data_IF_656676266839
#
_entry.id   IF_656676266839
#
_cell.length_a   1.000
_cell.length_b   1.000
_cell.length_c   1.000
_cell.angle_alpha   90.00
_cell.angle_beta   90.00
_cell.angle_gamma   90.00
#
_symmetry.space_group_name_H-M   'P 1'
#
loop_
_entity.id
_entity.type
_entity.pdbx_description
1 polymer ?
#
# COMPACT_ATOMS: atom_id res chain seq x y z
N UNK A 1 28.03 -7.83 -23.29
CA UNK A 1 29.58 -8.22 -22.69
C UNK A 1 29.55 -7.74 -21.25
N UNK A 2 29.77 -8.80 -20.51
CA UNK A 2 29.74 -8.62 -18.90
C UNK A 2 29.61 -7.36 -18.12
N UNK A 3 29.14 -7.42 -17.28
CA UNK A 3 29.21 -6.33 -15.81
C UNK A 3 27.84 -7.43 -14.95
N UNK A 4 28.63 -8.77 -14.89
CA UNK A 4 28.29 -9.29 -13.67
C UNK A 4 28.79 -9.64 -12.21
N UNK A 5 29.78 -8.65 -12.18
CA UNK A 5 31.12 -8.85 -11.58
C UNK A 5 30.99 -7.58 -10.17
N UNK A 6 29.59 -7.32 -9.69
CA UNK A 6 29.44 -6.62 -8.58
C UNK A 6 28.87 -6.79 -7.19
N UNK A 7 28.86 -8.50 -7.00
CA UNK A 7 28.52 -9.76 -6.16
C UNK A 7 29.88 -8.87 -5.15
N UNK A 8 30.40 -7.89 -4.65
CA UNK A 8 31.21 -7.50 -3.45
C UNK A 8 30.67 -7.81 -2.43
N UNK A 9 30.98 -8.89 -2.17
CA UNK A 9 31.03 -9.95 -0.51
C UNK A 9 30.88 -8.68 0.68
N UNK A 10 29.53 -8.93 0.75
CA UNK A 10 28.62 -9.08 2.27
C UNK A 10 29.17 -10.27 3.11
N UNK A 11 29.88 -10.60 4.01
CA UNK A 11 29.81 -11.71 4.30
C UNK A 11 28.56 -12.24 5.26
N UNK A 12 28.11 -13.27 4.77
CA UNK A 12 27.34 -13.74 4.72
C UNK A 12 27.01 -13.85 6.48
N UNK A 13 25.68 -12.76 7.43
CA UNK A 13 25.37 -12.94 8.13
C UNK A 13 25.46 -14.21 9.24
N UNK A 14 24.86 -15.39 8.47
CA UNK A 14 24.78 -16.63 9.15
C UNK A 14 26.56 -17.16 9.51
N UNK A 15 27.34 -17.12 8.35
CA UNK A 15 28.62 -17.46 8.83
C UNK A 15 29.20 -16.74 9.95
N UNK A 16 29.22 -15.66 9.99
CA UNK A 16 29.66 -14.58 11.01
C UNK A 16 29.44 -14.87 12.17
N UNK A 17 28.13 -15.19 12.60
CA UNK A 17 27.28 -15.82 13.47
C UNK A 17 27.69 -17.07 14.03
N UNK A 18 27.50 -17.50 13.39
CA UNK A 18 28.13 -19.37 13.38
C UNK A 18 29.98 -19.59 13.64
N UNK A 19 30.64 -18.71 13.21
CA UNK A 19 31.45 -18.67 13.47
C UNK A 19 31.89 -17.92 14.93
N UNK A 20 31.14 -16.92 15.72
CA UNK A 20 31.75 -16.28 16.66
C UNK A 20 31.12 -17.42 17.76
N UNK A 21 29.46 -17.77 17.60
CA UNK A 21 29.34 -18.49 18.38
C UNK A 21 30.62 -20.26 18.57
N UNK A 22 30.61 -20.83 17.62
CA UNK A 22 31.39 -21.81 17.25
C UNK A 22 32.48 -21.48 18.52
N UNK A 23 33.50 -20.30 17.63
CA UNK A 23 34.24 -19.74 18.80
C UNK A 23 34.67 -20.07 20.26
N UNK A 24 32.93 -19.66 20.95
CA UNK A 24 33.01 -19.39 22.25
C UNK A 24 32.39 -20.88 22.66
N UNK A 25 31.80 -21.60 22.06
CA UNK A 25 31.69 -22.72 22.15
C UNK A 25 33.03 -23.57 22.58
N UNK A 26 33.56 -23.27 21.52
CA UNK A 26 35.22 -24.22 21.93
C UNK A 26 35.94 -23.58 23.42
N UNK A 27 35.60 -22.57 23.41
CA UNK A 27 36.25 -22.39 25.12
C UNK A 27 36.14 -22.44 25.78
N UNK A 28 34.39 -22.48 25.77
CA UNK A 28 33.62 -23.38 27.09
C UNK A 28 34.05 -24.85 27.27
N UNK A 29 34.41 -25.42 25.87
CA UNK A 29 34.47 -27.12 26.61
C UNK A 29 35.99 -26.95 26.84
N UNK A 30 36.95 -26.08 26.29
CA UNK A 30 38.15 -26.09 26.72
C UNK A 30 38.60 -25.31 28.22
N UNK A 31 37.53 -24.34 28.44
CA UNK A 31 37.73 -23.64 30.20
C UNK A 31 38.52 -24.45 31.19
N UNK A 32 38.59 -26.01 31.53
CA UNK A 32 38.53 -26.83 32.51
C UNK A 32 39.54 -27.38 31.69
N UNK A 33 41.35 -26.74 32.49
CA UNK A 33 42.52 -27.45 31.93
C UNK A 33 42.03 -28.93 32.67
N UNK A 34 43.23 -29.94 31.29
CA UNK A 34 43.57 -31.28 31.92
C UNK A 34 44.19 -31.42 33.34
N UNK A 35 44.82 -30.43 33.20
CA UNK A 35 45.50 -30.30 35.57
C UNK A 35 44.19 -30.02 35.94
N UNK A 36 43.50 -28.65 35.70
CA UNK A 36 42.23 -28.88 36.79
C UNK A 36 41.36 -30.49 36.82
N UNK A 37 40.79 -30.94 35.56
CA UNK A 37 40.26 -31.49 35.63
C UNK A 37 40.81 -33.09 36.14
N UNK A 38 41.87 -33.31 36.10
CA UNK A 38 42.72 -34.34 36.96
C UNK A 38 42.88 -33.93 38.68
N UNK A 39 43.00 -32.59 39.15
CA UNK A 39 42.57 -32.18 40.53
C UNK A 39 41.23 -32.65 40.76
N UNK A 40 40.21 -32.43 40.42
CA UNK A 40 39.37 -32.39 40.43
C UNK A 40 38.53 -34.08 40.89
N UNK A 41 38.99 -34.80 39.68
CA UNK A 41 38.47 -36.18 39.22
C UNK A 41 39.41 -36.89 40.51
N UNK A 42 40.18 -37.05 41.37
CA UNK A 42 41.10 -37.90 42.40
C UNK A 42 41.57 -39.10 41.89
N UNK A 43 40.57 -39.72 41.33
CA UNK A 43 40.13 -41.41 40.60
C UNK A 43 41.36 -41.46 40.16
N UNK A 44 41.69 -40.33 39.19
CA UNK A 44 42.51 -40.76 38.05
C UNK A 44 44.04 -40.49 38.38
N UNK A 45 44.52 -39.94 39.76
CA UNK A 45 45.58 -39.97 40.16
C UNK A 45 46.57 -40.82 40.10
N UNK A 46 46.14 -41.97 39.65
CA UNK A 46 46.80 -42.94 39.80
C UNK A 46 47.29 -43.53 38.10
N UNK A 47 46.76 -43.19 37.26
CA UNK A 47 46.16 -43.33 35.61
C UNK A 47 46.39 -41.92 35.00
N UNK A 48 47.29 -41.12 35.13
CA UNK A 48 47.36 -39.78 34.21
C UNK A 48 46.92 -39.57 32.66
N UNK A 49 47.63 -40.88 31.83
CA UNK A 49 47.09 -41.14 30.67
C UNK A 49 46.19 -41.47 30.58
N UNK A 50 45.14 -42.02 31.55
CA UNK A 50 43.47 -42.72 31.03
C UNK A 50 42.42 -40.99 31.31
N UNK A 51 43.10 -40.63 32.36
CA UNK A 51 42.86 -39.15 32.50
C UNK A 51 42.81 -38.21 31.27
N UNK A 52 43.73 -38.29 30.70
CA UNK A 52 43.92 -37.86 29.59
C UNK A 52 43.17 -37.24 27.87
N UNK A 53 42.80 -38.91 28.54
CA UNK A 53 42.18 -39.51 27.24
C UNK A 53 40.20 -38.99 27.56
N UNK A 54 39.83 -38.75 28.60
CA UNK A 54 38.86 -38.94 29.10
C UNK A 54 38.72 -36.83 28.91
N UNK A 55 39.49 -36.64 29.49
CA UNK A 55 39.42 -35.06 29.40
C UNK A 55 39.20 -34.70 27.51
N UNK A 56 40.12 -35.46 27.06
CA UNK A 56 39.69 -34.81 25.21
C UNK A 56 38.59 -35.62 25.24
N UNK A 57 38.23 -36.61 25.59
CA UNK A 57 37.15 -37.07 25.28
C UNK A 57 35.57 -36.06 25.26
N UNK A 58 35.64 -35.76 26.74
CA UNK A 58 34.93 -35.00 27.02
C UNK A 58 34.58 -33.79 26.51
N UNK A 59 35.90 -33.02 26.34
CA UNK A 59 35.81 -31.74 25.84
C UNK A 59 35.43 -31.83 24.11
N UNK A 60 35.89 -33.08 23.55
CA UNK A 60 35.13 -33.20 22.03
C UNK A 60 33.84 -33.72 22.40
N UNK A 61 33.32 -34.23 22.67
CA UNK A 61 32.01 -34.61 22.78
C UNK A 61 30.80 -33.53 22.95
N UNK A 62 31.33 -33.06 24.30
CA UNK A 62 30.94 -31.48 24.61
C UNK A 62 30.81 -30.58 23.50
N UNK A 63 31.86 -30.76 22.96
CA UNK A 63 32.03 -29.44 21.58
C UNK A 63 31.04 -30.05 20.46
N UNK A 64 31.14 -31.25 20.05
CA UNK A 64 30.20 -31.81 19.10
C UNK A 64 28.70 -31.48 19.25
N UNK A 65 28.39 -32.16 20.75
CA UNK A 65 27.37 -31.87 20.86
C UNK A 65 26.38 -30.15 20.80
N UNK A 66 27.19 -29.29 21.23
CA UNK A 66 26.92 -27.53 21.01
C UNK A 66 26.99 -27.67 19.67
N UNK A 67 28.12 -27.64 19.19
CA UNK A 67 27.60 -27.22 17.66
C UNK A 67 26.23 -27.67 16.86
N UNK A 68 26.15 -28.96 17.18
CA UNK A 68 24.91 -29.93 16.78
C UNK A 68 23.63 -29.16 16.60
N UNK A 69 23.36 -28.40 18.24
CA UNK A 69 22.78 -28.12 18.65
C UNK A 69 22.56 -26.26 18.03
N UNK A 70 23.20 -25.90 17.80
CA UNK A 70 23.90 -24.61 17.29
C UNK A 70 23.15 -24.69 15.74
N UNK A 71 23.58 -25.66 14.96
CA UNK A 71 22.42 -26.13 13.62
C UNK A 71 21.12 -26.41 13.53
N UNK A 72 20.72 -27.25 15.05
CA UNK A 72 19.56 -27.11 15.12
C UNK A 72 18.73 -25.82 14.96
N UNK A 73 19.73 -24.72 16.29
CA UNK A 73 18.72 -23.54 16.53
C UNK A 73 18.75 -22.54 15.08
N UNK A 74 19.59 -22.74 14.00
CA UNK A 74 19.71 -22.57 12.93
C UNK A 74 18.46 -22.62 12.00
N UNK A 75 18.24 -23.47 12.15
CA UNK A 75 17.44 -24.59 11.20
C UNK A 75 16.17 -24.00 12.00
N UNK A 76 15.49 -24.75 13.21
CA UNK A 76 14.85 -24.55 13.72
C UNK A 76 13.18 -23.41 13.52
N UNK A 77 14.03 -22.48 13.45
CA UNK A 77 13.83 -20.64 13.92
C UNK A 77 13.56 -20.30 12.50
N UNK A 78 14.03 -20.75 11.28
CA UNK A 78 14.26 -20.05 9.99
C UNK A 78 15.46 -19.15 10.60
N UNK A 79 16.11 -19.29 11.46
CA UNK A 79 17.53 -17.99 11.81
C UNK A 79 18.21 -17.62 10.60
N UNK A 80 18.72 -18.74 10.00
CA UNK A 80 19.57 -18.76 8.71
C UNK A 80 18.64 -17.78 7.43
N UNK A 81 17.72 -18.10 7.28
CA UNK A 81 16.78 -17.51 6.46
C UNK A 81 16.76 -15.88 6.75
N UNK A 82 16.17 -15.30 7.84
CA UNK A 82 16.03 -14.23 9.29
C UNK A 82 17.27 -13.27 8.54
N UNK A 83 18.63 -14.07 9.01
CA UNK A 83 19.81 -13.43 8.75
C UNK A 83 20.60 -13.41 6.92
N UNK A 84 19.93 -14.19 6.11
CA UNK A 84 20.61 -13.76 4.88
C UNK A 84 19.51 -12.90 4.20
N UNK A 85 18.12 -12.51 4.97
CA UNK A 85 16.75 -11.29 4.20
C UNK A 85 17.78 -10.32 5.33
N UNK A 86 18.03 -10.38 6.58
CA UNK A 86 18.64 -9.12 7.36
C UNK A 86 19.76 -8.58 5.99
N UNK A 87 20.91 -9.28 5.90
CA UNK A 87 21.70 -8.97 4.62
C UNK A 87 21.51 -8.64 3.58
N UNK A 88 20.42 -9.04 2.97
CA UNK A 88 19.74 -8.33 1.74
C UNK A 88 19.09 -6.97 1.62
N UNK A 89 18.52 -6.94 2.82
CA UNK A 89 18.06 -5.16 3.05
C UNK A 89 19.11 -4.19 3.47
N UNK A 90 20.22 -5.00 4.25
CA UNK A 90 21.36 -4.05 4.55
C UNK A 90 21.35 -3.52 3.39
N UNK A 91 21.84 -4.35 2.10
CA UNK A 91 22.61 -4.05 0.94
C UNK A 91 21.99 -3.14 -0.09
N UNK A 92 19.85 -3.51 0.41
CA UNK A 92 19.49 -2.85 -0.55
C UNK A 92 19.21 -1.13 -0.29
N UNK A 93 19.65 -1.14 0.95
CA UNK A 93 19.60 0.22 1.79
C UNK A 93 20.85 0.62 2.07
N UNK A 94 22.50 0.45 1.21
CA UNK A 94 23.53 0.92 1.45
C UNK A 94 24.01 2.25 1.10
N UNK A 95 23.45 2.74 0.35
CA UNK A 95 23.17 3.99 -0.58
C UNK A 95 22.58 5.27 0.51
N UNK A 96 21.09 4.69 1.24
CA UNK A 96 20.83 5.45 2.27
C UNK A 96 21.54 5.80 3.58
N UNK A 97 22.56 7.31 3.74
CA UNK A 97 23.09 7.82 4.82
C UNK A 97 22.30 8.09 5.95
N UNK A 98 20.93 8.71 5.25
CA UNK A 98 20.26 9.10 6.31
C UNK A 98 19.54 8.48 7.61
N UNK A 99 19.51 8.80 8.65
CA UNK A 99 18.92 7.96 9.90
C UNK A 99 17.41 7.41 9.80
N UNK A 100 17.64 6.27 9.40
CA UNK A 100 16.60 5.14 9.27
C UNK A 100 15.34 5.72 10.57
N UNK A 101 14.28 6.19 10.09
CA UNK A 101 12.97 6.39 10.60
C UNK A 101 12.98 5.03 11.71
N UNK A 102 12.58 5.60 13.24
CA UNK A 102 12.31 4.60 14.23
C UNK A 102 11.14 4.81 14.70
N UNK A 103 10.05 3.63 15.61
CA UNK A 103 9.20 3.94 15.96
C UNK A 103 9.10 4.78 17.06
N UNK A 104 8.67 6.04 17.17
CA UNK A 104 7.92 6.97 18.82
C UNK A 104 8.06 6.46 19.72
N UNK A 105 7.70 5.26 19.80
CA UNK A 105 6.77 4.63 21.32
C UNK A 105 5.10 5.11 21.06
N UNK A 106 4.35 6.28 20.05
CA UNK A 106 3.42 6.50 20.09
C UNK A 106 2.46 5.91 18.75
N UNK A 107 1.84 4.70 19.14
CA UNK A 107 0.90 3.69 18.48
C UNK A 107 -0.19 4.66 17.61
N UNK A 108 -0.67 5.68 17.72
CA UNK A 108 -1.27 6.33 16.57
C UNK A 108 -0.63 7.20 16.15
N UNK A 109 0.48 7.55 16.27
CA UNK A 109 1.75 8.37 15.24
C UNK A 109 2.26 6.94 14.15
N UNK A 110 2.18 5.99 14.73
CA UNK A 110 2.56 4.70 13.74
C UNK A 110 1.97 4.51 12.80
N UNK A 111 0.86 4.33 13.05
CA UNK A 111 -0.12 3.68 12.55
C UNK A 111 -0.96 4.94 11.06
N UNK A 112 -0.84 6.40 11.61
CA UNK A 112 -0.90 7.26 10.43
C UNK A 112 -0.16 6.51 9.21
N UNK A 113 1.13 6.59 9.49
CA UNK A 113 2.09 6.34 8.30
C UNK A 113 1.66 5.53 7.15
N UNK A 114 1.38 4.05 8.15
CA UNK A 114 0.89 3.29 7.32
C UNK A 114 -0.67 3.38 6.86
N UNK A 115 -1.88 3.83 7.53
CA UNK A 115 -2.96 4.10 6.56
C UNK A 115 -2.81 5.16 5.71
N UNK A 116 -1.69 6.13 5.46
CA UNK A 116 -1.75 7.50 4.75
C UNK A 116 -1.42 6.90 3.22
N UNK A 117 -0.98 5.63 3.05
CA UNK A 117 -0.58 5.20 1.07
C UNK A 117 -2.40 4.86 0.83
N UNK A 118 -3.27 4.12 1.53
CA UNK A 118 -4.39 3.61 1.56
C UNK A 118 -5.55 5.20 1.15
N UNK A 119 -5.31 6.13 2.49
CA UNK A 119 -5.82 7.27 2.41
C UNK A 119 -5.39 8.32 1.11
N UNK A 120 -4.37 8.03 0.62
CA UNK A 120 -3.52 9.18 -0.50
C UNK A 120 -4.78 7.97 -1.79
N UNK A 121 -4.87 7.23 -2.03
CA UNK A 121 -4.84 6.19 -3.01
C UNK A 121 -6.62 6.45 -3.59
N UNK A 122 -7.28 6.26 -2.14
CA UNK A 122 -8.74 6.77 -1.84
C UNK A 122 -9.27 7.83 -2.83
N UNK A 123 -8.48 9.16 -1.81
CA UNK A 123 -8.57 10.17 -2.15
C UNK A 123 -8.59 10.24 -3.71
N UNK A 124 -7.31 10.39 -4.36
CA UNK A 124 -7.42 10.15 -5.67
C UNK A 124 -8.28 9.70 -6.70
N UNK A 125 -9.24 8.83 -6.31
CA UNK A 125 -10.04 8.30 -6.70
C UNK A 125 -11.41 8.67 -6.79
N UNK A 126 -11.60 9.28 -5.62
CA UNK A 126 -12.52 10.18 -5.11
C UNK A 126 -13.04 11.33 -6.29
N UNK A 127 -11.45 11.94 -6.20
CA UNK A 127 -11.23 13.11 -6.59
C UNK A 127 -11.44 13.21 -8.21
N UNK A 128 -11.27 12.15 -9.22
CA UNK A 128 -11.47 11.45 -10.17
C UNK A 128 -13.05 11.52 -10.88
N UNK A 129 -13.56 11.02 -9.74
CA UNK A 129 -14.92 10.43 -9.59
C UNK A 129 -15.92 11.88 -9.37
N UNK A 130 -15.21 12.85 -8.41
CA UNK A 130 -15.96 14.26 -8.69
C UNK A 130 -16.01 14.68 -9.79
N UNK A 131 -14.85 15.07 -10.11
CA UNK A 131 -14.19 15.88 -10.93
C UNK A 131 -14.91 15.01 -13.06
N UNK A 132 -15.63 13.92 -13.12
CA UNK A 132 -16.10 13.28 -14.37
C UNK A 132 -17.78 13.82 -13.82
N UNK A 133 -18.61 13.99 -12.37
CA UNK A 133 -19.88 14.18 -12.38
C UNK A 133 -19.63 15.46 -12.47
N UNK A 134 -18.71 16.73 -12.21
CA UNK A 134 -18.66 17.84 -12.01
C UNK A 134 -18.94 18.44 -13.45
N UNK A 135 -18.06 17.57 -14.84
CA UNK A 135 -18.44 17.63 -15.99
C UNK A 135 -19.15 17.59 -16.65
N UNK A 136 -20.16 16.30 -16.17
CA UNK A 136 -21.32 15.71 -16.80
C UNK A 136 -22.59 16.99 -16.27
N UNK A 137 -22.27 17.13 -14.82
CA UNK A 137 -23.36 18.43 -14.79
C UNK A 137 -23.15 19.44 -15.40
N UNK A 138 -22.09 20.14 -15.65
CA UNK A 138 -21.81 21.76 -16.48
C UNK A 138 -22.50 21.32 -17.80
N UNK A 139 -22.28 20.30 -18.33
CA UNK A 139 -23.05 19.87 -19.62
C UNK A 139 -24.40 19.44 -19.42
N UNK A 140 -24.90 18.98 -18.84
CA UNK A 140 -26.66 18.90 -18.29
C UNK A 140 -27.11 20.15 -17.95
N UNK A 141 -26.64 20.60 -17.46
CA UNK A 141 -26.85 22.20 -16.98
C UNK A 141 -27.19 23.17 -18.42
N UNK A 142 -25.88 23.76 -19.61
CA UNK A 142 -26.19 24.08 -20.47
C UNK A 142 -27.48 23.58 -21.53
N UNK A 143 -27.12 22.73 -21.46
CA UNK A 143 -28.42 21.68 -22.17
C UNK A 143 -30.13 21.72 -21.73
N UNK A 144 -30.00 22.35 -20.31
CA UNK A 144 -31.28 22.52 -19.68
C UNK A 144 -31.54 24.30 -19.64
N UNK A 145 -30.08 24.74 -20.19
CA UNK A 145 -30.26 26.31 -20.41
C UNK A 145 -31.03 26.62 -21.56
N UNK A 146 -30.94 25.46 -22.56
CA UNK A 146 -30.85 25.86 -24.05
C UNK A 146 -32.59 25.14 -24.52
N UNK A 147 -32.79 24.13 -23.65
CA UNK A 147 -34.25 23.76 -23.37
C UNK A 147 -34.97 24.62 -22.70
N UNK A 148 -34.84 25.49 -21.89
CA UNK A 148 -35.54 26.18 -21.13
C UNK A 148 -35.49 27.59 -21.61
N UNK A 149 -34.75 28.25 -22.44
CA UNK A 149 -34.83 29.40 -23.80
C UNK A 149 -35.61 28.68 -24.49
N UNK A 150 -35.56 27.58 -25.44
CA UNK A 150 -36.46 27.33 -25.95
C UNK A 150 -38.22 27.10 -25.69
N UNK A 151 -38.22 26.94 -24.57
CA UNK A 151 -39.66 26.88 -24.08
C UNK A 151 -40.09 28.02 -23.91
N UNK A 152 -39.09 29.20 -23.42
CA UNK A 152 -39.83 30.61 -23.04
C UNK A 152 -40.22 30.71 -24.39
N UNK A 153 -39.14 30.85 -25.59
CA UNK A 153 -39.31 31.11 -27.07
C UNK A 153 -40.83 31.16 -27.76
N UNK A 154 -41.42 29.22 -27.17
CA UNK A 154 -42.11 28.62 -27.90
C UNK A 154 -43.68 29.42 -26.98
N UNK A 155 -43.48 29.57 -25.67
CA UNK A 155 -44.26 30.51 -24.92
C UNK A 155 -44.70 31.53 -25.35
N UNK A 156 -43.96 32.64 -25.88
CA UNK A 156 -44.10 33.90 -26.03
C UNK A 156 -44.90 34.30 -27.49
N UNK A 157 -44.08 33.02 -28.42
CA UNK A 157 -45.21 32.82 -29.68
C UNK A 157 -46.84 32.03 -29.67
N UNK A 158 -46.91 31.40 -28.68
CA UNK A 158 -48.28 31.36 -28.44
C UNK A 158 -49.25 32.23 -27.88
N UNK A 159 -48.64 33.36 -26.98
CA UNK A 159 -48.97 34.14 -25.78
C UNK A 159 -49.22 35.42 -27.14
N UNK A 160 -48.62 35.63 -27.95
CA UNK A 160 -48.56 36.53 -29.40
C UNK A 160 -49.65 36.34 -29.62
N UNK A 161 -49.62 34.76 -30.07
CA UNK A 161 -51.01 34.62 -31.27
C UNK A 161 -52.14 34.33 -30.72
N UNK A 162 -52.43 33.99 -29.33
CA UNK A 162 -53.44 34.08 -28.71
C UNK A 162 -53.81 36.01 -28.59
N UNK A 163 -53.19 36.39 -28.15
CA UNK A 163 -53.60 37.54 -27.89
C UNK A 163 -54.04 38.50 -29.14
N UNK A 164 -53.26 38.48 -30.62
CA UNK A 164 -53.62 38.35 -31.80
C UNK A 164 -55.16 38.06 -32.16
N UNK A 165 -55.78 36.85 -31.93
CA UNK A 165 -56.63 35.77 -32.20
C UNK A 165 -58.16 36.63 -31.76
N UNK A 166 -58.22 37.18 -30.86
CA UNK A 166 -59.13 38.03 -30.32
C UNK A 166 -60.26 39.17 -31.76
N UNK A 167 -58.79 39.75 -31.67
CA UNK A 167 -58.84 40.99 -32.80
C UNK A 167 -59.03 40.47 -34.23
N UNK A 168 -58.65 39.33 -34.39
CA UNK A 168 -58.88 39.21 -36.09
C UNK A 168 -60.63 38.48 -36.13
N UNK A 169 -61.00 37.97 -35.07
CA UNK A 169 -62.59 37.14 -34.23
C UNK A 169 -63.13 38.33 -34.55
N UNK A 170 -62.73 39.38 -34.18
CA UNK A 170 -63.63 40.62 -34.31
C UNK A 170 -63.92 41.72 -35.10
N UNK A 171 -62.86 41.20 -35.85
CA UNK A 171 -62.73 41.99 -37.13
C UNK A 171 -63.52 41.52 -38.01
N UNK A 172 -63.21 39.98 -38.19
CA UNK A 172 -64.57 38.97 -38.87
C UNK A 172 -65.74 38.60 -39.06
N UNK A 173 -66.33 38.92 -37.76
CA UNK A 173 -67.62 39.03 -36.86
C UNK A 173 -67.96 40.19 -37.76
N UNK A 174 -67.20 41.35 -37.47
CA UNK A 174 -67.88 42.68 -38.05
C UNK A 174 -68.29 42.85 -39.74
N UNK A 175 -67.26 42.14 -40.46
CA UNK A 175 -67.00 41.81 -42.29
C UNK A 175 -68.23 41.03 -42.34
N UNK A 176 -68.53 39.65 -41.39
CA UNK A 176 -69.69 38.81 -41.55
C UNK A 176 -71.05 39.93 -41.04
N UNK A 177 -71.21 40.77 -40.03
CA UNK A 177 -72.27 41.31 -40.36
C UNK A 177 -72.69 42.21 -41.41
N UNK A 178 -71.74 42.88 -41.39
CA UNK A 178 -71.53 43.77 -42.72
C UNK A 178 -71.91 43.34 -44.11
N UNK A 179 -71.90 42.01 -44.58
CA UNK A 179 -72.16 41.41 -45.39
C UNK A 179 -73.57 40.94 -45.19
N UNK A 180 -74.08 40.54 -43.94
CA UNK A 180 -75.13 40.04 -43.80
C UNK A 180 -76.16 41.15 -43.82
N UNK A 181 -75.71 42.43 -43.81
CA UNK A 181 -76.52 43.52 -43.91
C UNK A 181 -76.97 44.23 -45.12
N UNK A 182 -75.86 43.60 -46.23
CA UNK A 182 -75.55 43.46 -47.73
C UNK A 182 -76.36 42.46 -48.34
N UNK A 183 -76.80 41.45 -47.99
CA UNK A 183 -77.31 40.22 -48.49
C UNK A 183 -79.21 40.78 -48.13
N UNK A 184 -79.70 40.96 -47.02
CA UNK A 184 -80.78 41.79 -46.84
C UNK A 184 -81.32 42.90 -47.32
N UNK A 185 -80.25 43.71 -48.09
CA UNK A 185 -80.89 44.64 -49.31
C UNK A 185 -81.34 44.34 -49.92
N UNK A 186 -80.43 43.48 -50.73
CA UNK A 186 -80.55 42.97 -51.81
C UNK A 186 -81.98 41.95 -52.16
N UNK A 187 -82.39 40.88 -50.82
CA UNK A 187 -83.32 39.92 -50.73
C UNK A 187 -84.88 41.18 -50.88
N UNK A 188 -84.30 42.47 -50.28
CA UNK A 188 -85.71 43.44 -50.39
C UNK A 188 -85.94 44.13 -51.51
N UNK A 189 -85.05 43.78 -52.67
CA UNK A 189 -85.79 44.59 -53.88
C UNK A 189 -86.53 43.48 -55.17
#
# INVERSE_FOLDING_TARGET
MMDEDQQQRIPNNVLLFRLAVSNSLKRIAELVSEEEFLKIFTIFKSKPGTAQKFHKAMCKELLDVMNDNLEEILTEGALQQELEKLAALTDANSSVKEDAWRPPGNVPLHLRSLDAQVMIEESETLEKRVNEIEKENAILMEQLSDKRLKVIAMNDKITRSLNKSPIVISLLEKRLRGLEECLSLIEHK
#
